data_IF_362711949287
#
_entry.id   IF_362711949287
#
_cell.length_a   1.000
_cell.length_b   1.000
_cell.length_c   1.000
_cell.angle_alpha   90.00
_cell.angle_beta   90.00
_cell.angle_gamma   90.00
#
_symmetry.space_group_name_H-M   'P 1'
#
loop_
_entity.id
_entity.type
_entity.pdbx_description
1 polymer ?
#
# COMPACT_ATOMS: atom_id res chain seq x y z
N UNK A 1 -32.79 22.80 -27.17
CA UNK A 1 -31.22 22.29 -27.31
C UNK A 1 -31.48 21.61 -25.65
N UNK A 2 -31.59 20.17 -25.81
CA UNK A 2 -31.74 18.78 -25.00
C UNK A 2 -30.66 18.79 -24.41
N UNK A 3 -29.08 19.23 -24.33
CA UNK A 3 -27.87 19.34 -23.62
C UNK A 3 -27.99 18.58 -22.09
N UNK A 4 -27.57 17.76 -21.71
CA UNK A 4 -27.51 17.11 -20.37
C UNK A 4 -28.47 15.76 -20.18
N UNK A 5 -27.87 15.12 -20.66
CA UNK A 5 -28.00 13.25 -20.73
C UNK A 5 -26.77 13.15 -19.74
N UNK A 6 -26.80 11.69 -18.61
CA UNK A 6 -26.18 11.68 -17.54
C UNK A 6 -25.53 10.46 -18.55
N UNK A 7 -23.93 10.76 -19.04
CA UNK A 7 -23.05 9.87 -19.23
C UNK A 7 -22.45 8.69 -18.57
N UNK A 8 -23.29 7.51 -18.50
CA UNK A 8 -22.76 6.46 -17.34
C UNK A 8 -21.63 5.64 -18.39
N UNK A 9 -20.75 6.28 -18.26
CA UNK A 9 -19.37 5.49 -19.02
C UNK A 9 -18.73 4.01 -17.71
N UNK A 10 -19.72 3.15 -18.18
CA UNK A 10 -18.99 1.78 -18.00
C UNK A 10 -17.83 1.04 -18.92
N UNK A 11 -16.47 1.02 -18.11
CA UNK A 11 -15.51 0.73 -19.05
C UNK A 11 -15.17 -0.87 -18.64
N UNK A 12 -16.03 -1.77 -19.93
CA UNK A 12 -15.19 -2.95 -20.05
C UNK A 12 -14.58 -3.32 -20.45
N UNK A 13 -13.25 -4.44 -19.61
CA UNK A 13 -12.12 -4.42 -20.14
C UNK A 13 -12.11 -6.12 -20.37
N UNK A 14 -11.88 -6.78 -21.68
CA UNK A 14 -11.91 -7.47 -22.25
C UNK A 14 -10.72 -8.49 -21.96
N UNK A 15 -10.27 -8.10 -20.47
CA UNK A 15 -8.92 -8.88 -20.60
C UNK A 15 -9.38 -10.17 -18.73
N UNK A 16 -10.26 -11.20 -19.85
CA UNK A 16 -10.11 -12.59 -18.98
C UNK A 16 -9.05 -13.32 -18.12
N UNK A 17 -7.74 -13.10 -18.51
CA UNK A 17 -6.63 -13.72 -17.95
C UNK A 17 -5.48 -12.75 -17.65
N UNK A 18 -5.74 -11.35 -17.44
CA UNK A 18 -4.98 -10.53 -16.85
C UNK A 18 -4.76 -10.75 -15.04
N UNK A 19 -4.05 -11.90 -14.37
CA UNK A 19 -2.95 -12.07 -13.47
C UNK A 19 -2.21 -10.84 -13.10
N UNK A 20 -2.09 -9.99 -12.46
CA UNK A 20 -1.07 -8.84 -12.10
C UNK A 20 -0.01 -9.48 -11.80
N UNK A 21 1.37 -9.10 -12.14
CA UNK A 21 2.54 -9.27 -11.19
C UNK A 21 2.71 -8.66 -10.22
N UNK A 22 3.59 -9.78 -9.07
CA UNK A 22 3.84 -8.94 -7.83
C UNK A 22 4.28 -7.25 -8.21
N UNK A 23 4.93 -7.11 -9.04
CA UNK A 23 5.20 -5.34 -9.06
C UNK A 23 4.53 -4.83 -9.56
N UNK A 24 3.52 -5.14 -9.94
CA UNK A 24 1.96 -4.58 -10.57
C UNK A 24 0.90 -4.15 -9.21
N UNK A 25 1.08 -5.28 -8.60
CA UNK A 25 -0.03 -5.10 -6.95
C UNK A 25 0.89 -4.26 -5.70
N UNK A 26 2.59 -4.74 -6.03
CA UNK A 26 3.65 -3.57 -4.95
C UNK A 26 2.76 -2.18 -5.90
N UNK A 27 3.22 -1.98 -6.84
CA UNK A 27 2.57 -0.35 -7.64
C UNK A 27 0.97 -0.23 -6.65
N UNK A 28 0.25 -0.63 -7.08
CA UNK A 28 -1.49 -0.38 -6.55
C UNK A 28 -1.15 -0.12 -5.04
N UNK A 29 -0.53 -1.24 -4.76
CA UNK A 29 -0.57 -0.93 -3.02
C UNK A 29 0.07 0.24 -2.30
N UNK A 30 1.21 0.32 -3.30
CA UNK A 30 1.84 1.72 -2.74
C UNK A 30 1.03 3.05 -3.09
N UNK A 31 0.40 3.14 -4.09
CA UNK A 31 -1.07 3.92 -3.88
C UNK A 31 -1.91 4.13 -3.17
N UNK A 32 -2.56 2.88 -3.24
CA UNK A 32 -3.76 2.72 -2.04
C UNK A 32 -2.59 3.43 -0.34
N UNK A 33 -1.45 2.92 0.24
CA UNK A 33 -1.03 3.67 1.08
C UNK A 33 -1.01 4.99 1.24
N UNK A 34 -0.37 5.49 -0.28
CA UNK A 34 -0.43 7.02 -0.47
C UNK A 34 -1.80 7.61 -0.22
N UNK A 35 -2.69 7.71 -0.62
CA UNK A 35 -4.09 7.60 -0.48
C UNK A 35 -4.56 7.60 0.43
N UNK A 36 -4.29 6.38 1.92
CA UNK A 36 -4.41 6.41 2.85
C UNK A 36 -3.49 7.96 3.66
N UNK A 37 -2.41 8.01 3.41
CA UNK A 37 -1.60 8.97 4.16
C UNK A 37 -2.37 10.29 4.28
N UNK A 38 -3.16 10.59 2.79
CA UNK A 38 -3.56 12.13 2.82
C UNK A 38 -4.61 12.25 3.70
N UNK A 39 -4.94 11.26 4.51
CA UNK A 39 -6.44 11.47 5.12
C UNK A 39 -6.45 11.11 6.81
N UNK A 40 -5.31 10.30 7.05
CA UNK A 40 -4.96 9.68 8.06
C UNK A 40 -3.55 9.75 8.72
N UNK A 41 -3.26 10.38 9.64
CA UNK A 41 -1.92 10.82 10.41
C UNK A 41 -0.87 9.89 11.15
N UNK A 42 -1.95 8.65 11.58
CA UNK A 42 -1.14 7.52 12.05
C UNK A 42 -0.22 6.81 10.97
N UNK A 43 -1.23 6.93 9.60
CA UNK A 43 -0.41 6.10 8.37
C UNK A 43 0.96 6.84 7.83
N UNK A 44 -0.03 8.03 7.69
CA UNK A 44 1.53 9.63 7.12
C UNK A 44 2.73 9.24 8.31
N UNK A 45 2.76 9.37 9.40
CA UNK A 45 3.60 9.13 10.22
C UNK A 45 4.62 7.82 10.59
N UNK A 46 3.54 6.38 10.40
CA UNK A 46 4.15 5.21 10.86
C UNK A 46 4.27 4.25 9.78
N UNK A 47 3.58 4.67 8.35
CA UNK A 47 4.13 4.23 6.99
C UNK A 47 5.02 4.60 6.16
N UNK A 48 6.01 5.35 6.65
CA UNK A 48 6.96 6.13 6.07
C UNK A 48 8.38 5.00 5.47
N UNK A 49 8.41 3.84 6.18
CA UNK A 49 9.79 3.13 5.34
C UNK A 49 9.32 1.61 5.74
N UNK A 50 9.08 1.13 4.86
CA UNK A 50 8.54 -0.56 4.98
C UNK A 50 9.02 -0.64 3.20
N UNK A 51 9.18 -1.99 3.25
CA UNK A 51 9.28 -3.05 1.87
C UNK A 51 7.87 -3.43 1.88
N UNK A 52 7.98 -4.19 0.30
CA UNK A 52 6.70 -4.73 0.03
C UNK A 52 7.09 -6.42 -0.67
N UNK A 53 6.43 -6.74 0.32
CA UNK A 53 6.44 -8.67 -0.27
C UNK A 53 5.29 -8.96 -0.68
N UNK A 54 5.12 -10.38 -2.04
CA UNK A 54 3.62 -10.55 -2.44
C UNK A 54 4.08 -11.92 -2.10
N UNK A 55 2.96 -12.51 -1.59
CA UNK A 55 3.24 -14.22 -1.11
C UNK A 55 1.80 -14.63 -1.16
N UNK A 56 1.08 -15.11 -2.50
CA UNK A 56 0.22 -15.93 -2.78
C UNK A 56 -1.19 -14.43 -2.44
N UNK A 57 -1.82 -14.96 -1.42
CA UNK A 57 -3.10 -13.92 -1.21
C UNK A 57 -2.61 -12.60 0.25
N UNK A 58 -1.22 -12.47 0.10
CA UNK A 58 -0.62 -11.74 1.57
C UNK A 58 0.14 -10.70 1.11
N UNK A 59 -0.35 -9.66 1.07
CA UNK A 59 1.03 -8.29 0.94
C UNK A 59 1.22 -8.31 2.22
N UNK A 60 2.74 -8.09 2.44
CA UNK A 60 3.62 -8.09 3.53
C UNK A 60 3.65 -6.93 3.44
N UNK A 61 3.99 -6.02 5.00
CA UNK A 61 4.21 -4.61 4.59
C UNK A 61 5.28 -4.97 6.10
N UNK A 62 6.73 -5.55 5.60
CA UNK A 62 7.81 -5.42 6.23
C UNK A 62 8.11 -3.73 6.94
N UNK A 63 7.92 -3.62 8.21
CA UNK A 63 8.02 -2.32 8.78
C UNK A 63 9.50 -2.94 9.80
N UNK A 64 10.11 -1.32 9.91
CA UNK A 64 11.58 -0.67 10.62
C UNK A 64 11.67 -1.53 11.56
N UNK A 65 10.53 -1.25 12.61
CA UNK A 65 10.33 -1.79 14.17
C UNK A 65 8.90 -2.27 14.84
N UNK A 66 9.22 -2.61 16.12
CA UNK A 66 7.68 -3.54 16.58
C UNK A 66 7.07 -2.70 16.82
N UNK A 67 7.50 -1.02 17.59
CA UNK A 67 6.53 -0.36 18.02
C UNK A 67 5.65 0.62 16.45
N UNK A 68 6.45 0.76 15.60
CA UNK A 68 5.18 1.16 14.31
C UNK A 68 4.93 0.10 14.58
N UNK A 69 4.70 -1.33 14.06
CA UNK A 69 4.36 -2.27 13.68
C UNK A 69 2.54 -2.12 14.80
N UNK A 70 2.87 -2.29 15.88
CA UNK A 70 1.56 -2.29 17.04
C UNK A 70 1.08 -0.83 16.89
N UNK A 71 1.72 0.61 16.67
CA UNK A 71 1.01 1.64 16.41
C UNK A 71 -0.24 1.70 15.06
N UNK A 72 0.16 0.39 13.99
CA UNK A 72 -0.86 0.84 12.83
C UNK A 72 -1.65 -0.56 13.17
N UNK A 73 -0.84 -1.54 14.27
CA UNK A 73 -2.44 -2.67 14.23
C UNK A 73 -3.38 -2.10 14.86
N UNK A 74 -2.85 -1.18 16.24
CA UNK A 74 -3.78 -0.58 16.90
C UNK A 74 -5.35 -0.24 16.38
N UNK A 75 -4.99 1.07 15.64
CA UNK A 75 -5.48 1.94 14.82
C UNK A 75 -6.25 0.66 13.21
N UNK A 76 -6.17 -0.09 12.62
CA UNK A 76 -6.40 -1.54 12.36
C UNK A 76 -6.10 -0.91 10.53
N UNK A 77 -4.88 0.04 10.17
CA UNK A 77 -4.14 0.38 8.91
C UNK A 77 -4.46 -0.48 8.05
N UNK A 78 -4.15 -2.21 8.32
CA UNK A 78 -4.43 -3.07 7.27
C UNK A 78 -5.83 -3.17 6.29
N UNK A 79 -6.35 -3.11 7.31
CA UNK A 79 -8.32 -2.65 7.17
C UNK A 79 -8.45 -1.82 6.08
N UNK A 80 -7.94 -0.59 6.66
CA UNK A 80 -7.95 -0.01 5.48
C UNK A 80 -7.24 0.12 4.52
N UNK A 81 -6.46 0.02 4.33
CA UNK A 81 -5.58 -0.91 3.24
C UNK A 81 -6.31 -1.82 2.34
N UNK A 82 -6.36 -2.75 2.50
CA UNK A 82 -7.48 -3.57 2.05
C UNK A 82 -9.08 -3.25 1.29
N UNK A 83 -9.51 -2.22 2.17
CA UNK A 83 -10.46 -1.27 1.43
C UNK A 83 -10.57 -0.37 0.63
N UNK A 84 -9.26 0.36 0.58
CA UNK A 84 -9.10 0.90 -0.81
C UNK A 84 -8.34 0.30 -1.71
N UNK A 85 -8.19 -1.08 -1.81
CA UNK A 85 -7.29 -1.76 -2.89
C UNK A 85 -8.76 -3.21 -3.49
N UNK A 86 -9.69 -3.14 -2.73
CA UNK A 86 -10.94 -3.19 -3.03
C UNK A 86 -11.54 -2.86 -3.95
N UNK A 87 -11.41 -0.93 -3.63
CA UNK A 87 -12.03 0.32 -4.52
C UNK A 87 -11.13 0.21 -5.48
N UNK A 88 -10.09 -0.09 -5.39
CA UNK A 88 -9.14 -0.55 -7.07
C UNK A 88 -9.48 -1.68 -7.68
N UNK A 89 -10.40 -2.71 -7.02
CA UNK A 89 -10.46 -3.94 -8.27
C UNK A 89 -9.77 -4.96 -7.66
N UNK A 90 -8.52 -4.65 -6.43
CA UNK A 90 -7.71 -5.71 -6.56
C UNK A 90 -8.15 -6.48 -4.98
N UNK A 91 -8.77 -7.50 -5.23
CA UNK A 91 -9.53 -8.50 -4.03
C UNK A 91 -9.00 -9.49 -3.69
N UNK A 92 -9.29 -10.03 -2.67
CA UNK A 92 -8.63 -11.13 -1.70
C UNK A 92 -7.65 -11.26 -1.15
N UNK A 93 -6.69 -10.05 -1.31
CA UNK A 93 -5.50 -9.74 -0.71
C UNK A 93 -5.81 -9.21 1.34
N UNK A 94 -4.92 -10.03 1.77
CA UNK A 94 -4.61 -9.58 3.26
C UNK A 94 -3.68 -9.30 3.57
N UNK A 95 -3.83 -7.66 4.32
CA UNK A 95 -2.53 -7.06 4.22
C UNK A 95 -2.09 -7.41 6.09
N UNK A 96 -0.66 -7.67 5.88
CA UNK A 96 0.66 -8.41 7.18
C UNK A 96 1.27 -7.15 7.19
N UNK A 97 1.99 -7.14 8.58
CA UNK A 97 2.45 -6.67 9.28
C UNK A 97 3.31 -7.33 9.61
N UNK A 98 4.92 -6.97 9.42
CA UNK A 98 5.87 -7.75 9.70
C UNK A 98 7.13 -6.92 10.29
N UNK A 99 7.77 -7.14 11.15
CA UNK A 99 9.43 -6.58 11.25
C UNK A 99 10.66 -7.63 10.90
N UNK A 100 11.37 -6.50 9.96
CA UNK A 100 12.63 -6.82 9.69
C UNK A 100 13.73 -6.07 9.74
N UNK A 101 15.14 -6.96 9.11
CA UNK A 101 16.28 -5.75 9.45
C UNK A 101 16.38 -4.75 8.22
N UNK A 102 16.16 -3.54 8.99
CA UNK A 102 16.67 -2.07 8.08
C UNK A 102 18.01 -1.58 8.32
N UNK A 103 18.81 -2.62 8.88
CA UNK A 103 20.40 -1.96 9.73
C UNK A 103 21.11 -1.10 7.99
N UNK A 104 21.02 -1.86 7.07
CA UNK A 104 21.45 -1.67 5.89
C UNK A 104 20.82 -0.08 5.02
N UNK A 105 20.39 0.00 5.09
CA UNK A 105 18.96 0.92 4.42
C UNK A 105 19.07 2.42 5.31
N UNK A 106 19.29 2.09 6.80
CA UNK A 106 19.66 2.81 7.85
C UNK A 106 20.69 3.49 7.52
N UNK A 107 21.74 2.59 7.29
CA UNK A 107 23.48 3.27 7.29
C UNK A 107 23.53 3.51 5.95
N UNK A 108 22.97 3.36 4.83
CA UNK A 108 22.99 3.99 3.38
C UNK A 108 22.42 5.50 3.64
N UNK A 109 21.51 5.64 4.50
CA UNK A 109 20.92 7.19 4.85
C UNK A 109 22.17 8.05 5.60
N UNK A 110 22.33 7.18 6.50
CA UNK A 110 23.63 7.64 7.46
C UNK A 110 24.85 8.53 6.81
N UNK A 111 24.77 6.96 5.68
CA UNK A 111 26.41 7.54 4.78
C UNK A 111 26.15 8.94 4.21
N UNK A 112 25.04 8.90 3.19
CA UNK A 112 24.51 10.26 2.59
C UNK A 112 24.08 11.55 3.18
N UNK A 113 24.36 11.32 4.22
CA UNK A 113 23.84 12.50 5.37
C UNK A 113 25.43 12.95 5.67
N UNK A 114 26.63 12.24 6.00
CA UNK A 114 27.95 12.09 6.23
C UNK A 114 29.03 13.55 5.62
N UNK A 115 27.72 13.64 4.21
CA UNK A 115 28.50 14.53 2.63
C UNK A 115 27.60 15.51 2.88
N UNK A 116 27.01 16.10 3.68
CA UNK A 116 26.40 17.12 3.48
C UNK A 116 26.62 17.63 4.73
#
# INVERSE_FOLDING_TARGET
SKFGRELEIEFITDNKNLSLNDEEIKSIVTRAIERLKTKNTTSKSFLCFYKLHIKEKYIIIELNDENTKFMLEEVKISSKIENILNEYGVKNYEIIFSVGDFSKEISNIEEKLKWI
#
